data_IF_926641042299
#
_entry.id   IF_926641042299
#
_cell.length_a   1.000
_cell.length_b   1.000
_cell.length_c   1.000
_cell.angle_alpha   90.00
_cell.angle_beta   90.00
_cell.angle_gamma   90.00
#
_symmetry.space_group_name_H-M   'P 1'
#
loop_
_entity.id
_entity.type
_entity.pdbx_description
1 polymer ?
#
# COMPACT_ATOMS: atom_id res chain seq x y z
N UNK A 1 7.95 33.94 -17.61
CA UNK A 1 8.40 32.91 -16.66
C UNK A 1 7.01 31.40 -16.65
N UNK A 2 7.63 30.50 -16.82
CA UNK A 2 6.63 28.95 -16.69
C UNK A 2 6.16 28.69 -15.03
N UNK A 3 5.19 28.83 -14.40
CA UNK A 3 5.54 28.12 -12.83
C UNK A 3 6.28 27.02 -12.93
N UNK A 4 7.10 26.51 -12.02
CA UNK A 4 7.38 25.29 -12.06
C UNK A 4 6.25 24.54 -11.23
N UNK A 5 6.65 23.27 -12.38
CA UNK A 5 5.55 22.01 -12.60
C UNK A 5 4.93 21.79 -11.10
N UNK A 6 5.37 21.20 -10.13
CA UNK A 6 5.14 21.63 -8.73
C UNK A 6 4.07 22.50 -8.49
N UNK A 7 4.04 23.81 -8.60
CA UNK A 7 2.97 24.57 -8.27
C UNK A 7 1.30 24.56 -8.85
N UNK A 8 1.67 23.35 -9.75
CA UNK A 8 0.37 22.97 -10.78
C UNK A 8 -0.14 22.19 -10.15
N UNK A 9 0.48 21.06 -9.36
CA UNK A 9 -0.37 19.65 -8.67
C UNK A 9 -1.30 20.47 -8.04
N UNK A 10 -2.51 19.82 -7.93
CA UNK A 10 -3.36 20.39 -7.20
C UNK A 10 -3.33 19.13 -5.53
N UNK A 11 -3.59 20.23 -4.98
CA UNK A 11 -3.64 19.92 -3.09
C UNK A 11 -4.53 18.26 -2.88
N UNK A 12 -5.36 17.83 -3.35
CA UNK A 12 -5.70 16.52 -3.61
C UNK A 12 -4.44 15.37 -4.09
N UNK A 13 -3.42 15.93 -4.93
CA UNK A 13 -2.54 14.68 -5.04
C UNK A 13 -1.82 14.93 -3.95
N UNK A 14 -1.42 16.51 -3.56
CA UNK A 14 -0.16 16.41 -2.52
C UNK A 14 -0.80 15.64 -1.15
N UNK A 15 -1.88 15.34 -0.70
CA UNK A 15 -2.67 15.30 0.47
C UNK A 15 -2.88 13.33 -0.07
N UNK A 16 -2.85 13.09 -0.88
CA UNK A 16 -2.91 11.34 -1.10
C UNK A 16 -1.13 11.20 -1.63
N UNK A 17 -0.42 11.55 -1.49
CA UNK A 17 1.05 11.47 -1.66
C UNK A 17 1.28 11.37 -0.34
N UNK A 18 1.18 12.05 0.64
CA UNK A 18 1.54 12.20 1.65
C UNK A 18 0.99 11.25 2.34
N UNK A 19 -0.18 11.03 2.47
CA UNK A 19 -0.70 9.31 3.19
C UNK A 19 -0.46 8.19 2.57
N UNK A 20 -0.19 8.11 1.42
CA UNK A 20 0.58 7.11 0.70
C UNK A 20 2.14 6.84 1.20
N UNK A 21 2.88 7.79 1.41
CA UNK A 21 4.02 7.80 2.08
C UNK A 21 4.36 7.53 3.49
N UNK A 22 3.17 7.96 3.97
CA UNK A 22 3.66 7.72 5.68
C UNK A 22 2.97 5.89 5.82
N UNK A 23 1.99 5.66 4.93
CA UNK A 23 1.38 4.45 5.08
C UNK A 23 3.05 3.20 4.32
N UNK A 24 3.42 3.88 3.49
CA UNK A 24 4.39 2.88 2.58
C UNK A 24 5.19 2.83 4.23
N UNK A 25 6.05 3.97 4.44
CA UNK A 25 7.11 3.87 5.45
C UNK A 25 6.66 3.09 6.68
N UNK A 26 5.16 2.94 7.20
CA UNK A 26 4.53 2.31 8.30
C UNK A 26 4.81 0.53 7.62
N UNK A 27 4.52 0.27 6.33
CA UNK A 27 4.75 -0.91 6.17
C UNK A 27 5.99 -1.28 5.88
N UNK A 28 7.05 -0.57 5.68
CA UNK A 28 8.66 -0.81 5.27
C UNK A 28 9.09 -1.26 6.70
N UNK A 29 9.01 -0.30 7.81
CA UNK A 29 9.40 -0.96 8.46
C UNK A 29 8.97 -2.03 9.69
N UNK A 30 7.57 -2.32 9.43
CA UNK A 30 7.26 -3.93 9.79
C UNK A 30 7.69 -4.54 8.30
N UNK A 31 7.70 -4.54 7.25
CA UNK A 31 8.41 -6.07 6.16
C UNK A 31 10.04 -6.21 6.64
N UNK A 32 10.50 -4.96 6.87
CA UNK A 32 11.86 -5.16 7.63
C UNK A 32 12.34 -6.12 8.20
N UNK A 33 11.46 -5.46 9.77
CA UNK A 33 11.63 -6.58 11.04
C UNK A 33 11.45 -7.35 10.97
N UNK A 34 9.94 -7.89 10.14
CA UNK A 34 9.56 -8.88 10.28
C UNK A 34 9.70 -10.35 10.18
N UNK A 35 10.63 -10.38 9.15
CA UNK A 35 11.17 -11.98 9.03
C UNK A 35 12.62 -12.11 10.07
N UNK A 36 13.10 -11.12 10.88
CA UNK A 36 13.70 -11.33 12.24
C UNK A 36 13.15 -12.14 13.24
N UNK A 37 11.83 -11.10 13.57
CA UNK A 37 10.60 -11.15 14.26
C UNK A 37 10.32 -12.91 14.41
N UNK A 38 9.79 -13.18 13.08
CA UNK A 38 9.24 -14.75 13.29
C UNK A 38 10.83 -15.63 13.30
N UNK A 39 11.68 -15.50 12.79
CA UNK A 39 12.64 -16.51 13.12
C UNK A 39 13.16 -16.70 14.36
N UNK A 40 13.40 -14.57 15.07
CA UNK A 40 14.15 -15.43 16.54
C UNK A 40 13.02 -15.41 17.67
N UNK A 41 11.86 -14.77 17.88
CA UNK A 41 11.19 -14.58 18.58
C UNK A 41 9.98 -15.67 18.28
N UNK A 42 9.23 -15.83 17.74
CA UNK A 42 8.30 -17.64 16.63
C UNK A 42 9.01 -18.13 16.30
N UNK A 43 10.09 -18.64 16.18
CA UNK A 43 10.83 -19.55 15.65
C UNK A 43 10.82 -20.51 14.34
N UNK A 44 10.02 -19.29 13.43
CA UNK A 44 9.54 -19.87 12.46
C UNK A 44 10.83 -20.37 11.22
N UNK A 45 10.70 -20.92 10.54
CA UNK A 45 11.74 -21.62 9.56
C UNK A 45 12.20 -20.91 8.27
N UNK A 46 13.26 -20.66 7.80
CA UNK A 46 12.80 -19.50 6.62
C UNK A 46 12.11 -20.10 5.18
N UNK A 47 11.65 -22.00 5.00
CA UNK A 47 10.53 -21.56 4.45
C UNK A 47 9.34 -21.67 4.87
N UNK A 48 9.07 -21.35 6.02
CA UNK A 48 7.49 -20.71 6.20
C UNK A 48 7.97 -19.30 6.28
N UNK A 49 8.78 -18.58 6.68
CA UNK A 49 8.81 -16.98 6.18
C UNK A 49 8.77 -16.47 4.73
N UNK A 50 9.36 -17.69 4.13
CA UNK A 50 9.29 -17.30 2.22
C UNK A 50 7.80 -17.63 2.06
N UNK A 51 7.28 -18.76 2.33
CA UNK A 51 6.21 -18.91 2.39
C UNK A 51 4.97 -17.68 2.51
N UNK A 52 5.19 -17.12 3.53
CA UNK A 52 4.30 -16.39 4.48
C UNK A 52 4.34 -14.93 2.95
N UNK A 53 5.54 -14.79 3.11
CA UNK A 53 6.02 -13.70 1.73
C UNK A 53 5.62 -13.55 0.69
N UNK A 54 5.68 -14.84 0.00
CA UNK A 54 5.02 -14.99 -1.08
C UNK A 54 3.69 -15.44 -1.28
N UNK A 55 2.90 -15.96 -0.69
CA UNK A 55 1.59 -15.95 -0.46
C UNK A 55 0.98 -14.56 -0.56
N UNK A 56 1.70 -13.69 0.08
CA UNK A 56 1.31 -12.35 1.00
C UNK A 56 1.56 -11.21 -0.45
N UNK A 57 2.11 -11.58 -1.13
CA UNK A 57 2.18 -10.75 -2.26
C UNK A 57 1.93 -11.17 -3.63
N UNK A 58 1.52 -12.77 -3.82
CA UNK A 58 0.22 -13.69 -4.76
C UNK A 58 -0.79 -12.62 -4.30
N UNK A 59 -1.20 -12.55 -3.26
CA UNK A 59 -2.82 -12.01 -2.56
C UNK A 59 -3.01 -10.55 -3.12
N UNK A 60 -1.89 -9.77 -2.50
CA UNK A 60 -1.56 -8.43 -3.09
C UNK A 60 -2.06 -8.20 -4.82
N UNK A 61 -1.21 -9.22 -5.40
CA UNK A 61 -1.27 -8.69 -7.20
C UNK A 61 -2.77 -9.05 -7.21
N UNK A 62 -3.34 -10.08 -7.39
CA UNK A 62 -4.66 -10.90 -7.46
C UNK A 62 -5.66 -9.56 -6.97
N UNK A 63 -5.42 -9.54 -5.71
CA UNK A 63 -6.48 -8.26 -5.30
C UNK A 63 -6.60 -6.99 -6.27
N UNK A 64 -5.23 -6.58 -6.10
CA UNK A 64 -4.87 -5.22 -6.79
C UNK A 64 -5.94 -5.46 -8.58
N UNK A 65 -5.48 -6.41 -9.15
CA UNK A 65 -6.47 -6.63 -10.63
C UNK A 65 -7.89 -6.79 -10.50
N UNK A 66 -8.36 -7.43 -9.02
CA UNK A 66 -9.90 -7.58 -9.15
C UNK A 66 -10.99 -5.68 -8.46
N UNK A 67 -9.52 -5.45 -7.38
CA UNK A 67 -9.91 -4.32 -7.33
C UNK A 67 -10.14 -3.24 -8.36
N UNK A 68 -9.02 -3.01 -9.67
CA UNK A 68 -9.50 -2.35 -11.10
C UNK A 68 -10.57 -2.28 -11.52
N UNK A 69 -10.79 -3.27 -11.63
CA UNK A 69 -12.56 -4.03 -12.17
C UNK A 69 -13.05 -3.55 -11.40
N UNK A 70 -13.38 -3.80 -10.67
CA UNK A 70 -14.53 -3.53 -9.33
C UNK A 70 -14.42 -1.73 -9.45
N UNK A 71 -13.51 -1.12 -9.28
CA UNK A 71 -13.33 0.25 -8.82
C UNK A 71 -13.48 1.50 -10.52
N UNK A 72 -13.09 0.30 -11.74
CA UNK A 72 -14.07 1.18 -12.70
C UNK A 72 -15.48 1.19 -12.68
N UNK A 73 -16.36 -0.17 -12.71
CA UNK A 73 -17.46 -0.72 -12.42
C UNK A 73 -18.51 0.43 -11.65
N UNK A 74 -17.93 0.41 -10.13
CA UNK A 74 -18.46 1.26 -9.03
C UNK A 74 -18.62 2.53 -9.59
N UNK A 75 -17.70 2.97 -9.69
CA UNK A 75 -17.05 4.74 -10.08
C UNK A 75 -16.51 5.36 -8.51
N UNK A 76 -16.75 4.45 -7.68
CA UNK A 76 -16.36 4.66 -6.24
C UNK A 76 -14.76 4.99 -5.92
N UNK A 77 -14.25 5.32 -6.64
CA UNK A 77 -12.45 5.06 -6.41
C UNK A 77 -12.17 5.28 -4.85
N UNK A 78 -12.14 6.47 -4.35
CA UNK A 78 -12.12 7.18 -2.87
C UNK A 78 -12.41 6.21 -1.99
N UNK A 79 -13.89 5.52 -2.32
CA UNK A 79 -14.15 5.23 -1.20
C UNK A 79 -13.61 3.85 -1.21
N UNK A 80 -13.06 2.87 -2.35
CA UNK A 80 -11.98 1.73 -2.09
C UNK A 80 -10.83 2.39 -1.57
N UNK A 81 -9.93 2.90 -2.28
CA UNK A 81 -8.47 3.56 -1.71
C UNK A 81 -9.13 3.69 -0.04
N UNK A 82 -9.96 4.34 0.67
CA UNK A 82 -10.42 4.42 1.71
C UNK A 82 -10.34 3.19 2.93
N UNK A 83 -10.88 2.40 2.15
CA UNK A 83 -10.98 0.86 2.36
C UNK A 83 -10.08 -0.11 2.77
N UNK A 84 -8.65 0.47 1.57
CA UNK A 84 -7.58 -0.17 1.40
C UNK A 84 -6.25 0.36 2.10
N UNK A 85 -6.73 1.76 2.54
CA UNK A 85 -6.08 2.88 3.76
C UNK A 85 -6.64 1.68 5.16
N UNK A 86 -7.63 1.90 5.62
CA UNK A 86 -8.19 1.39 6.35
C UNK A 86 -7.73 -0.04 7.34
N UNK A 87 -7.96 -1.12 6.15
CA UNK A 87 -7.65 -2.20 6.44
C UNK A 87 -6.10 -2.36 6.94
N UNK A 88 -5.12 -1.44 6.47
CA UNK A 88 -3.60 -1.50 6.50
C UNK A 88 -3.55 -0.95 7.68
N UNK A 89 -4.25 0.15 7.80
CA UNK A 89 -3.88 0.91 9.20
C UNK A 89 -4.57 -0.12 10.68
N UNK A 90 -5.49 -0.70 10.49
CA UNK A 90 -5.96 -1.95 11.14
C UNK A 90 -4.99 -2.91 11.80
N UNK A 91 -4.24 -3.41 10.40
CA UNK A 91 -3.46 -4.40 10.67
C UNK A 91 -2.26 -3.65 11.61
N UNK A 92 -1.92 -2.68 11.73
CA UNK A 92 -0.32 -2.34 12.24
C UNK A 92 -0.40 -2.62 13.61
N UNK A 93 -1.57 -2.84 14.87
CA UNK A 93 -1.50 -2.92 16.18
C UNK A 93 -2.11 -4.59 16.20
N UNK A 94 -2.03 -5.09 15.01
CA UNK A 94 -2.20 -6.34 14.92
C UNK A 94 -0.83 -7.43 14.81
N UNK A 95 0.55 -6.65 14.00
CA UNK A 95 1.74 -7.05 14.04
C UNK A 95 2.44 -7.33 15.13
N UNK A 96 1.94 -5.57 15.76
CA UNK A 96 2.49 -5.25 17.55
C UNK A 96 2.17 -6.97 18.25
N UNK A 97 0.80 -7.30 18.61
CA UNK A 97 -0.14 -7.35 19.66
C UNK A 97 0.42 -9.41 19.03
N UNK A 98 0.73 -9.62 17.80
CA UNK A 98 0.62 -10.79 17.70
C UNK A 98 1.62 -12.13 17.93
N UNK A 99 1.13 -13.01 19.05
CA UNK A 99 1.88 -14.37 19.86
C UNK A 99 2.04 -15.49 19.26
N UNK A 100 1.72 -15.34 18.12
CA UNK A 100 1.95 -16.93 17.31
C UNK A 100 2.39 -16.20 15.59
N UNK A 101 3.05 -17.19 15.30
CA UNK A 101 2.87 -17.07 13.68
C UNK A 101 1.52 -17.23 12.82
N UNK A 102 0.90 -17.82 13.47
CA UNK A 102 -0.98 -17.56 12.70
C UNK A 102 -1.15 -16.37 12.74
N UNK A 103 -1.01 -15.26 13.55
CA UNK A 103 -1.55 -14.42 13.89
C UNK A 103 -0.99 -13.42 13.19
N UNK A 104 0.71 -13.73 12.64
CA UNK A 104 1.23 -12.58 11.98
C UNK A 104 0.94 -12.92 10.32
N UNK A 105 0.52 -14.14 10.06
CA UNK A 105 0.35 -14.54 9.46
C UNK A 105 -1.00 -13.76 8.29
N UNK A 106 -2.05 -13.97 9.25
CA UNK A 106 -3.66 -13.54 9.40
C UNK A 106 -3.19 -11.28 9.15
N UNK A 107 -2.76 -11.23 10.04
CA UNK A 107 -2.04 -9.68 9.64
C UNK A 107 -1.47 -9.36 8.38
N UNK A 108 -0.51 -10.10 8.02
CA UNK A 108 0.04 -10.09 6.80
C UNK A 108 -0.96 -10.41 5.57
N UNK A 109 -1.62 -11.31 5.64
CA UNK A 109 -2.33 -11.74 4.73
C UNK A 109 -3.52 -10.09 4.50
N UNK A 110 -4.43 -9.60 5.54
CA UNK A 110 -5.27 -8.26 5.72
C UNK A 110 -4.56 -7.79 5.08
N UNK A 111 -2.99 -7.36 5.29
CA UNK A 111 -2.54 -6.06 5.10
C UNK A 111 -2.08 -5.88 3.84
N UNK A 112 -1.92 -7.24 3.37
CA UNK A 112 -1.84 -7.25 1.47
C UNK A 112 -3.40 -6.96 0.67
N UNK A 113 -4.11 -7.78 0.99
CA UNK A 113 -5.67 -7.21 0.69
C UNK A 113 -5.82 -5.57 0.40
N UNK A 114 -5.47 -5.35 2.04
CA UNK A 114 -5.78 -3.53 1.83
C UNK A 114 -4.30 -2.72 0.68
N UNK A 115 -3.08 -3.22 0.38
CA UNK A 115 -2.57 -2.65 -0.47
C UNK A 115 -2.81 -2.61 -1.88
N UNK A 116 -3.43 -4.45 -2.12
CA UNK A 116 -4.21 -4.43 -3.43
C UNK A 116 -5.74 -3.71 -3.74
N UNK A 117 -6.46 -3.43 -2.64
CA UNK A 117 -7.25 -2.83 -2.71
C UNK A 117 -7.16 -1.37 -3.10
N UNK A 118 -6.41 -0.91 -2.40
CA UNK A 118 -6.15 0.33 -2.51
C UNK A 118 -5.15 1.13 -4.02
N UNK A 119 -4.55 -0.13 -4.49
CA UNK A 119 -3.39 0.21 -5.11
C UNK A 119 -4.29 0.91 -6.67
N UNK A 120 -4.67 -0.05 -7.40
CA UNK A 120 -5.30 0.30 -8.53
C UNK A 120 -6.35 1.74 -9.29
N UNK A 121 -7.59 1.81 -7.37
CA UNK A 121 -8.45 3.01 -7.44
C UNK A 121 -7.05 3.84 -6.96
N UNK A 122 -6.15 4.06 -6.49
CA UNK A 122 -5.50 5.61 -6.36
C UNK A 122 -4.73 5.84 -6.71
N UNK A 123 -4.32 4.90 -7.99
CA UNK A 123 -3.57 5.20 -9.46
C UNK A 123 -4.50 5.68 -10.53
N UNK A 124 -5.37 5.60 -10.39
CA UNK A 124 -7.17 6.18 -11.01
C UNK A 124 -6.95 7.83 -10.59
N UNK A 125 -7.02 7.82 -9.19
CA UNK A 125 -7.55 8.95 -8.80
C UNK A 125 -6.80 9.70 -8.76
N UNK A 126 -4.98 9.58 -9.03
CA UNK A 126 -4.34 10.23 -9.20
C UNK A 126 -4.16 10.73 -11.26
N UNK A 127 -4.48 9.70 -11.98
CA UNK A 127 -4.88 10.27 -13.33
C UNK A 127 -6.16 10.84 -13.21
N UNK A 128 -7.20 10.92 -12.72
CA UNK A 128 -8.18 11.95 -12.72
C UNK A 128 -7.97 13.41 -12.35
N UNK A 129 -7.01 13.57 -10.88
CA UNK A 129 -6.91 14.80 -10.54
C UNK A 129 -5.73 15.76 -10.95
N UNK A 130 -5.01 14.97 -12.09
CA UNK A 130 -3.91 15.67 -12.70
C UNK A 130 -4.24 16.30 -13.60
N UNK A 131 -3.91 17.60 -13.86
CA UNK A 131 -3.33 18.13 -15.40
C UNK A 131 -2.52 17.41 -16.24
N UNK A 132 -3.00 17.26 -17.68
CA UNK A 132 -1.91 16.17 -18.48
C UNK A 132 -0.63 16.83 -18.22
N UNK A 133 -0.22 17.77 -18.41
CA UNK A 133 1.00 18.72 -18.15
C UNK A 133 1.30 18.46 -17.07
N UNK A 134 1.18 17.83 -15.83
CA UNK A 134 1.72 18.09 -14.42
C UNK A 134 1.78 16.23 -14.20
N UNK A 135 0.92 15.29 -14.44
CA UNK A 135 0.43 14.21 -15.05
C UNK A 135 1.80 13.18 -14.58
N UNK A 136 3.02 13.15 -15.13
CA UNK A 136 3.76 12.42 -14.60
C UNK A 136 4.98 12.56 -13.26
N UNK A 137 4.73 14.19 -12.99
CA UNK A 137 5.03 14.80 -11.77
C UNK A 137 4.05 14.20 -10.52
N UNK A 138 2.80 14.30 -10.64
CA UNK A 138 1.92 14.00 -10.18
C UNK A 138 2.12 12.20 -9.86
N UNK A 139 2.27 11.19 -10.20
CA UNK A 139 2.54 10.21 -10.48
C UNK A 139 4.25 9.86 -10.06
N UNK A 140 5.18 10.32 -9.95
CA UNK A 140 6.02 10.90 -9.57
C UNK A 140 6.64 11.13 -8.07
N UNK A 141 5.81 12.10 -7.60
CA UNK A 141 5.29 12.67 -5.75
C UNK A 141 4.89 11.55 -5.42
N UNK A 142 3.82 10.85 -5.57
CA UNK A 142 3.22 10.03 -5.44
C UNK A 142 4.38 8.67 -5.23
N UNK A 143 5.19 8.17 -5.81
CA UNK A 143 6.11 7.24 -5.67
C UNK A 143 6.79 7.31 -4.77
N UNK A 144 7.42 8.78 -4.28
CA UNK A 144 8.47 9.35 -3.46
C UNK A 144 8.81 7.95 -2.52
N UNK A 145 7.94 7.42 -1.82
CA UNK A 145 8.07 6.54 -0.60
C UNK A 145 8.21 4.66 -0.95
N UNK A 146 8.66 4.77 -1.89
CA UNK A 146 9.08 3.22 -2.87
C UNK A 146 9.53 3.23 -3.67
N UNK A 147 10.55 4.62 -3.75
CA UNK A 147 12.26 4.33 -4.17
C UNK A 147 13.15 3.36 -3.71
N UNK A 148 13.05 2.71 -2.86
CA UNK A 148 13.89 1.97 -2.35
C UNK A 148 13.70 0.05 -2.87
N UNK A 149 12.69 0.17 -3.64
CA UNK A 149 12.81 -1.72 -3.80
C UNK A 149 13.57 -2.11 -5.34
#
# INVERSE_FOLDING_TARGET
>A
MSKPALTKIPTGIWILGFVSLLMDISSEMIHSLLPLFLATSLGASALMIGLIDGVAEATALITKVFSGVISDWVGRRKGLALLGYGLGAATKPMFALAPTVGVVMAARMIDRVGKGIRGAPRDALVADLAPPEVRGAAFGLRQIGRAHV
#
